data_IF_716813427701
#
_entry.id   IF_716813427701
#
_cell.length_a   1.000
_cell.length_b   1.000
_cell.length_c   1.000
_cell.angle_alpha   90.00
_cell.angle_beta   90.00
_cell.angle_gamma   90.00
#
_symmetry.space_group_name_H-M   'P 1'
#
loop_
_entity.id
_entity.type
_entity.pdbx_description
1 polymer ?
#
# COMPACT_ATOMS: atom_id res chain seq x y z
N UNK A 1 -6.74 -2.88 6.24
CA UNK A 1 -7.79 -1.71 5.04
C UNK A 1 -8.50 -2.89 4.39
N UNK A 2 -9.66 -2.36 4.52
CA UNK A 2 -10.64 -3.00 3.33
C UNK A 2 -10.25 -2.58 2.14
N UNK A 3 -10.75 -3.74 1.10
CA UNK A 3 -10.84 -3.14 -0.65
C UNK A 3 -11.68 -1.96 -0.43
N UNK A 4 -12.57 -1.61 -0.10
CA UNK A 4 -13.69 -0.52 0.03
C UNK A 4 -13.15 1.01 0.98
N UNK A 5 -12.27 0.80 1.61
CA UNK A 5 -11.57 1.74 1.85
C UNK A 5 -10.70 2.19 1.24
N UNK A 6 -9.39 1.31 0.69
CA UNK A 6 -8.35 1.13 -0.47
C UNK A 6 -8.96 2.13 -1.06
N UNK A 7 -10.46 1.72 -2.22
CA UNK A 7 -10.28 2.43 -3.39
C UNK A 7 -10.88 3.84 -2.74
N UNK A 8 -11.47 4.02 -1.93
CA UNK A 8 -11.74 5.47 -1.84
C UNK A 8 -10.61 6.23 -0.97
N UNK A 9 -9.71 5.91 -0.70
CA UNK A 9 -8.63 6.80 -0.24
C UNK A 9 -7.33 6.60 -1.80
N UNK A 10 -8.18 6.16 -3.06
CA UNK A 10 -6.85 5.72 -3.44
C UNK A 10 -6.01 6.38 -3.96
N UNK A 11 -6.62 7.92 -4.44
CA UNK A 11 -6.01 9.30 -5.09
C UNK A 11 -4.94 9.35 -3.79
N UNK A 12 -5.43 9.48 -2.88
CA UNK A 12 -4.44 9.99 -1.41
C UNK A 12 -3.12 8.91 -1.42
N UNK A 13 -3.34 7.76 -1.76
CA UNK A 13 -2.68 6.76 -1.78
C UNK A 13 -1.61 6.40 -2.77
N UNK A 14 -1.87 7.25 -4.03
CA UNK A 14 -0.75 7.38 -4.88
C UNK A 14 0.31 7.57 -5.08
N UNK A 15 0.85 8.59 -4.22
CA UNK A 15 2.14 9.36 -4.04
C UNK A 15 2.74 8.81 -3.32
N UNK A 16 2.41 8.28 -1.85
CA UNK A 16 3.18 6.87 -0.96
C UNK A 16 3.66 5.91 -1.56
N UNK A 17 2.15 5.35 -1.73
CA UNK A 17 3.10 4.19 -2.87
C UNK A 17 3.89 4.17 -3.66
N UNK A 18 4.02 4.73 -4.55
CA UNK A 18 5.07 5.07 -5.36
C UNK A 18 6.42 5.70 -3.99
N UNK A 19 6.32 6.16 -3.31
CA UNK A 19 7.56 6.21 -2.67
C UNK A 19 8.32 5.42 -2.04
N UNK A 20 7.41 4.13 -1.68
CA UNK A 20 7.82 3.13 -1.08
C UNK A 20 8.20 2.04 -2.51
N UNK A 21 7.42 2.00 -3.46
CA UNK A 21 7.72 1.10 -4.64
C UNK A 21 8.36 1.57 -6.10
N UNK A 22 9.44 1.99 -6.01
CA UNK A 22 10.40 3.10 -7.02
C UNK A 22 10.01 2.19 -8.30
N UNK A 23 9.32 1.24 -8.55
CA UNK A 23 9.24 0.58 -9.90
C UNK A 23 7.84 0.21 -9.90
N UNK A 24 6.98 0.86 -9.71
CA UNK A 24 5.57 1.22 -10.02
C UNK A 24 5.33 2.90 -10.68
N UNK A 25 4.90 2.26 -12.05
CA UNK A 25 4.91 2.79 -13.03
C UNK A 25 3.17 4.13 -12.92
N UNK A 26 3.40 5.12 -13.84
CA UNK A 26 1.85 5.38 -13.59
C UNK A 26 0.92 4.86 -14.27
N UNK A 27 1.13 4.00 -15.15
CA UNK A 27 0.09 3.31 -15.91
C UNK A 27 -0.18 1.91 -14.81
N UNK A 28 0.80 1.34 -14.26
CA UNK A 28 0.64 0.56 -13.07
C UNK A 28 -0.42 1.50 -12.07
N UNK A 29 -0.64 2.02 -11.43
CA UNK A 29 -1.45 3.27 -10.49
C UNK A 29 -2.45 3.51 -11.43
N UNK A 30 -2.55 3.66 -12.74
CA UNK A 30 -4.19 3.68 -13.67
C UNK A 30 -4.89 2.17 -13.87
N UNK A 31 -3.80 1.09 -13.78
CA UNK A 31 -4.51 -0.22 -13.66
C UNK A 31 -4.43 -0.64 -12.08
N UNK A 32 -3.99 -0.18 -11.39
CA UNK A 32 -4.49 -0.76 -9.83
C UNK A 32 -6.05 0.18 -9.65
N UNK A 33 -6.38 1.28 -9.67
CA UNK A 33 -7.70 1.83 -9.73
C UNK A 33 -8.41 1.52 -8.48
N UNK A 34 -7.38 1.31 -7.36
CA UNK A 34 -7.72 1.12 -5.89
C UNK A 34 -8.41 -0.45 -5.65
N UNK A 35 -7.92 -1.46 -6.38
CA UNK A 35 -8.03 -2.46 -5.96
C UNK A 35 -6.83 -3.31 -5.25
N UNK A 36 -7.06 -4.14 -4.36
CA UNK A 36 -5.89 -4.97 -3.59
C UNK A 36 -5.70 -5.50 -4.36
N UNK A 37 -6.13 -6.42 -4.79
CA UNK A 37 -5.50 -7.61 -5.59
C UNK A 37 -4.85 -7.14 -6.82
N UNK A 38 -5.38 -6.08 -7.44
CA UNK A 38 -4.43 -6.05 -9.12
C UNK A 38 -3.44 -4.97 -8.22
N UNK A 39 -3.17 -4.36 -7.17
CA UNK A 39 -2.29 -3.98 -6.28
C UNK A 39 -1.35 -5.32 -6.26
N UNK A 40 -1.49 -6.40 -5.40
CA UNK A 40 -0.78 -7.28 -5.34
C UNK A 40 -0.12 -7.81 -6.49
N UNK A 41 -1.15 -8.09 -7.66
CA UNK A 41 -0.52 -8.89 -8.85
C UNK A 41 0.60 -7.86 -9.48
N UNK A 42 0.30 -6.84 -9.68
CA UNK A 42 1.00 -5.71 -10.20
C UNK A 42 3.01 -5.67 -9.32
N UNK A 43 2.53 -5.88 -8.08
CA UNK A 43 4.06 -5.58 -7.43
C UNK A 43 4.88 -6.48 -7.32
N UNK A 44 3.74 -8.32 -7.29
CA UNK A 44 4.37 -9.59 -7.85
C UNK A 44 5.02 -9.41 -9.00
N UNK A 45 4.58 -8.52 -10.43
CA UNK A 45 5.16 -8.73 -11.32
C UNK A 45 6.03 -7.42 -11.44
N UNK A 46 6.32 -6.51 -10.79
CA UNK A 46 7.72 -5.79 -10.60
C UNK A 46 8.81 -5.83 -9.94
N UNK A 47 8.49 -6.60 -8.91
CA UNK A 47 9.62 -7.02 -7.55
C UNK A 47 9.30 -8.62 -7.49
N UNK A 48 9.02 -9.49 -8.35
CA UNK A 48 8.69 -11.12 -8.29
C UNK A 48 7.87 -11.38 -6.63
N UNK A 49 8.41 -12.32 -6.00
CA UNK A 49 7.89 -12.83 -5.00
C UNK A 49 7.70 -11.81 -3.95
N UNK A 50 7.19 -10.72 -3.96
CA UNK A 50 6.70 -10.26 -3.10
C UNK A 50 5.61 -10.45 -2.32
N UNK A 51 5.93 -10.47 -0.90
CA UNK A 51 4.48 -10.97 0.27
C UNK A 51 3.70 -10.46 0.38
N UNK A 52 1.88 -10.66 -0.17
CA UNK A 52 0.67 -10.18 -0.04
C UNK A 52 0.96 -10.18 1.23
N UNK A 53 1.63 -9.85 2.18
CA UNK A 53 1.14 -9.68 3.55
C UNK A 53 1.87 -7.97 3.93
N UNK A 54 2.80 -7.95 2.90
CA UNK A 54 4.00 -6.24 2.70
C UNK A 54 2.41 -5.36 2.67
N UNK A 55 1.86 -5.92 1.41
CA UNK A 55 1.03 -5.23 0.94
C UNK A 55 -0.35 -4.64 1.95
N UNK A 56 -0.88 -5.64 2.57
CA UNK A 56 -1.71 -5.76 3.43
C UNK A 56 -1.67 -4.80 4.61
N UNK A 57 0.26 -4.91 5.12
CA UNK A 57 0.06 -4.32 6.35
C UNK A 57 0.74 -2.36 5.91
N UNK A 58 1.30 -2.46 4.84
CA UNK A 58 1.31 -1.08 4.37
C UNK A 58 -0.23 -0.38 3.98
N UNK A 59 -0.77 -0.99 3.72
CA UNK A 59 -2.56 -0.42 3.85
C UNK A 59 -3.13 -0.12 5.05
N UNK A 60 -3.12 -1.33 6.14
CA UNK A 60 -3.73 -1.18 7.62
C UNK A 60 -2.64 0.06 8.19
N UNK A 61 -1.73 -0.08 8.08
CA UNK A 61 -0.70 1.64 8.85
C UNK A 61 -1.16 2.75 8.35
N UNK A 62 -1.44 2.78 6.69
CA UNK A 62 -2.09 4.36 6.31
C UNK A 62 -3.33 4.35 6.88
N UNK A 63 -4.11 3.19 7.02
CA UNK A 63 -5.51 3.82 7.37
C UNK A 63 -5.91 3.88 8.63
N UNK A 64 -4.75 3.38 9.71
CA UNK A 64 -4.70 3.39 11.46
C UNK A 64 -3.78 5.32 11.24
N UNK A 65 -2.96 5.71 10.50
CA UNK A 65 -2.50 6.74 10.56
C UNK A 65 -3.42 8.04 10.54
N UNK A 66 -4.76 7.62 9.69
CA UNK A 66 -5.28 8.39 9.25
C UNK A 66 -6.54 8.72 9.49
N UNK A 67 -7.04 7.60 10.39
CA UNK A 67 -8.25 7.12 11.36
C UNK A 67 -8.39 7.98 13.28
N UNK A 68 -6.75 8.13 12.68
CA UNK A 68 -6.59 8.41 14.58
C UNK A 68 -6.24 7.85 15.58
N UNK A 69 -6.51 6.53 15.31
CA UNK A 69 -6.68 5.33 16.01
C UNK A 69 -5.45 4.59 16.13
N UNK A 70 -4.05 5.31 16.44
CA UNK A 70 -2.94 5.16 16.63
C UNK A 70 -2.57 4.11 17.86
N UNK A 71 -3.42 3.23 18.29
CA UNK A 71 -3.29 2.16 19.39
C UNK A 71 -2.96 0.89 18.48
N UNK A 72 -1.93 0.78 18.61
CA UNK A 72 -1.40 -0.71 18.32
C UNK A 72 -0.33 -1.25 17.95
N UNK A 73 1.16 -0.06 16.92
CA UNK A 73 2.13 -1.00 16.35
C UNK A 73 3.16 0.47 16.30
N UNK A 74 4.30 0.38 16.96
CA UNK A 74 5.40 1.41 16.76
C UNK A 74 6.22 1.21 15.26
N UNK A 75 6.35 1.53 14.44
CA UNK A 75 7.26 1.15 13.51
C UNK A 75 8.60 1.01 14.09
N UNK A 76 9.14 -0.56 13.47
CA UNK A 76 10.40 -1.01 14.22
C UNK A 76 11.52 -0.04 13.65
N UNK A 77 12.53 0.60 14.71
CA UNK A 77 13.11 1.49 15.23
C UNK A 77 14.38 1.20 13.83
N UNK A 78 14.61 1.73 13.13
CA UNK A 78 16.30 1.41 11.90
C UNK A 78 16.42 1.28 13.17
N UNK A 79 17.32 -0.63 12.50
CA UNK A 79 18.28 -0.62 13.29
C UNK A 79 19.49 -0.16 12.39
N UNK A 80 20.02 0.92 13.47
CA UNK A 80 21.68 1.52 12.93
C UNK A 80 22.78 0.13 12.79
#
# INVERSE_FOLDING_TARGET
MTQEQFQHFWLQLKAPLKMKWNKITESDLDAIQGNLATFSAILRQRYGDVDNLEVQTWADRRHAVWSGNYIGYKDPEPVS
#
